data_IF_751835490198
#
_entry.id   IF_751835490198
#
_cell.length_a   1.000
_cell.length_b   1.000
_cell.length_c   1.000
_cell.angle_alpha   90.00
_cell.angle_beta   90.00
_cell.angle_gamma   90.00
#
_symmetry.space_group_name_H-M   'P 1'
#
loop_
_entity.id
_entity.type
_entity.pdbx_description
1 polymer ?
#
# COMPACT_ATOMS: atom_id res chain seq x y z
N UNK A 1 -62.78 -32.33 9.94
CA UNK A 1 -62.79 -30.87 10.28
C UNK A 1 -61.05 -31.17 10.32
N UNK A 2 -60.17 -31.36 9.77
CA UNK A 2 -58.98 -32.22 9.29
C UNK A 2 -58.19 -30.69 9.36
N UNK A 3 -57.24 -30.26 10.93
CA UNK A 3 -56.63 -29.39 10.63
C UNK A 3 -55.26 -29.86 10.09
N UNK A 4 -54.72 -29.80 8.92
CA UNK A 4 -53.48 -29.52 8.25
C UNK A 4 -52.55 -28.42 9.18
N UNK A 5 -51.19 -28.78 9.87
CA UNK A 5 -50.39 -27.89 10.39
C UNK A 5 -49.49 -27.41 9.25
N UNK A 6 -49.04 -26.65 8.60
CA UNK A 6 -47.65 -26.08 8.19
C UNK A 6 -46.55 -25.96 9.02
N UNK A 7 -45.20 -26.21 8.38
CA UNK A 7 -44.24 -26.75 8.97
C UNK A 7 -43.62 -25.05 9.42
N UNK A 8 -42.81 -24.88 10.01
CA UNK A 8 -42.53 -23.41 10.60
C UNK A 8 -41.10 -22.50 8.84
N UNK A 9 -41.18 -21.85 8.15
CA UNK A 9 -40.26 -20.97 7.53
C UNK A 9 -38.78 -20.97 8.17
N UNK A 10 -37.64 -21.82 7.77
CA UNK A 10 -36.35 -21.14 8.62
C UNK A 10 -35.87 -20.21 7.40
N UNK A 11 -36.01 -19.07 7.81
CA UNK A 11 -35.50 -17.71 7.45
C UNK A 11 -34.01 -17.87 7.23
N UNK A 12 -33.55 -18.51 6.29
CA UNK A 12 -31.39 -18.13 6.30
C UNK A 12 -31.11 -17.20 6.13
N UNK A 13 -30.99 -16.10 7.09
CA UNK A 13 -30.23 -15.02 7.25
C UNK A 13 -28.96 -14.96 6.80
N UNK A 14 -28.77 -14.88 5.41
CA UNK A 14 -27.23 -14.71 5.12
C UNK A 14 -26.92 -13.56 4.95
N UNK A 15 -25.76 -13.10 6.03
CA UNK A 15 -25.42 -12.41 6.81
C UNK A 15 -24.71 -11.95 5.78
N UNK A 16 -24.23 -11.05 4.96
CA UNK A 16 -23.13 -9.98 3.78
C UNK A 16 -22.87 -9.58 4.53
N UNK A 17 -22.15 -10.08 5.25
CA UNK A 17 -20.83 -9.21 5.82
C UNK A 17 -19.94 -8.84 5.32
N UNK A 18 -20.05 -7.60 4.62
CA UNK A 18 -18.82 -6.77 3.57
C UNK A 18 -17.62 -7.56 4.09
N UNK A 19 -17.16 -8.49 3.14
CA UNK A 19 -15.97 -9.08 3.77
C UNK A 19 -14.50 -8.25 3.84
N UNK A 20 -14.65 -6.85 3.43
CA UNK A 20 -13.91 -6.37 3.52
C UNK A 20 -14.06 -4.44 3.74
N UNK A 21 -14.45 -4.26 4.47
CA UNK A 21 -15.19 -3.20 5.30
C UNK A 21 -13.99 -1.58 4.75
N UNK A 22 -12.98 -2.31 4.87
CA UNK A 22 -11.79 -1.22 4.13
C UNK A 22 -10.96 -1.41 3.38
N UNK A 23 -10.85 -2.07 2.39
CA UNK A 23 -10.28 -2.27 1.31
C UNK A 23 -10.37 -1.72 0.24
N UNK A 24 -9.51 -1.07 -0.36
CA UNK A 24 -9.29 -0.67 -1.74
C UNK A 24 -10.13 -1.12 -2.48
N UNK A 25 -10.94 -0.47 -4.05
CA UNK A 25 -11.60 -1.02 -4.92
C UNK A 25 -10.55 -1.33 -5.57
N UNK A 26 -10.79 -2.62 -6.26
CA UNK A 26 -9.95 -3.91 -7.25
C UNK A 26 -11.30 -4.30 -8.31
N UNK A 27 -10.70 -4.14 -9.35
CA UNK A 27 -12.03 -4.59 -10.45
C UNK A 27 -10.86 -5.78 -11.00
N UNK A 28 -9.36 -5.80 -10.80
CA UNK A 28 -8.51 -6.45 -11.89
C UNK A 28 -8.54 -7.78 -10.75
N UNK A 29 -8.69 -8.88 -11.99
CA UNK A 29 -9.57 -10.63 -10.61
C UNK A 29 -8.91 -11.70 -11.63
N UNK A 30 -8.43 -12.74 -11.09
CA UNK A 30 -7.25 -12.48 -10.27
C UNK A 30 -5.93 -12.22 -10.49
N UNK A 31 -5.36 -10.79 -9.82
CA UNK A 31 -4.29 -10.01 -9.89
C UNK A 31 -3.16 -10.03 -9.02
N UNK A 32 -1.92 -9.92 -9.21
CA UNK A 32 -1.12 -9.43 -8.32
C UNK A 32 -0.11 -8.07 -8.44
N UNK A 33 0.45 -7.56 -7.44
CA UNK A 33 1.03 -6.12 -7.72
C UNK A 33 1.90 -5.91 -6.47
N UNK A 34 2.46 -4.69 -6.62
CA UNK A 34 3.34 -4.18 -5.62
C UNK A 34 2.34 -2.72 -5.37
N UNK A 35 2.36 -2.72 -4.09
CA UNK A 35 1.43 -1.58 -3.28
C UNK A 35 2.67 -0.91 -2.55
N UNK A 36 1.99 0.29 -2.20
CA UNK A 36 2.81 1.27 -1.17
C UNK A 36 1.54 1.11 0.15
N UNK A 37 1.97 1.76 1.09
CA UNK A 37 1.36 2.25 2.46
C UNK A 37 2.11 3.11 3.39
N UNK A 38 1.34 4.15 3.97
CA UNK A 38 1.69 5.12 4.51
C UNK A 38 2.17 4.03 6.28
N UNK A 39 2.70 4.45 6.79
CA UNK A 39 3.57 3.86 7.83
C UNK A 39 3.82 5.10 9.19
N UNK A 40 2.91 5.79 10.28
CA UNK A 40 3.68 6.27 11.09
C UNK A 40 3.93 5.73 11.77
N UNK A 41 5.55 6.28 12.67
CA UNK A 41 5.92 5.52 13.66
C UNK A 41 5.61 5.99 15.16
N UNK A 42 5.13 5.05 15.49
CA UNK A 42 4.32 5.66 16.86
C UNK A 42 5.41 5.90 18.03
N UNK A 43 6.57 5.27 17.85
CA UNK A 43 7.77 6.12 18.34
C UNK A 43 9.03 5.92 17.95
N UNK A 44 10.46 6.13 18.66
CA UNK A 44 11.20 5.58 17.81
C UNK A 44 11.69 4.50 17.86
N UNK A 45 12.22 4.35 16.57
CA UNK A 45 12.28 2.58 16.08
C UNK A 45 13.59 2.40 15.17
N UNK A 46 13.42 1.46 14.70
CA UNK A 46 14.52 1.51 13.56
C UNK A 46 14.08 0.67 12.02
N UNK A 47 14.90 0.86 11.37
CA UNK A 47 14.06 0.34 9.99
C UNK A 47 14.10 -0.93 9.98
N UNK A 48 15.33 -2.00 10.59
CA UNK A 48 14.78 -3.25 10.87
C UNK A 48 13.32 -3.60 11.63
N UNK A 49 13.10 -3.26 12.70
CA UNK A 49 11.76 -3.01 13.20
C UNK A 49 10.49 -2.84 12.19
N UNK A 50 10.55 -2.00 11.89
CA UNK A 50 9.52 -1.76 10.48
C UNK A 50 9.85 -2.81 9.49
N UNK A 51 10.66 -3.15 9.16
CA UNK A 51 11.29 -4.29 8.23
C UNK A 51 10.16 -5.76 8.93
N UNK A 52 10.62 -6.01 10.07
CA UNK A 52 9.94 -7.05 10.68
C UNK A 52 8.49 -6.92 10.85
N UNK A 53 7.69 -5.98 11.13
CA UNK A 53 6.30 -5.52 11.66
C UNK A 53 5.87 -5.47 10.30
N UNK A 54 6.25 -5.48 9.19
CA UNK A 54 5.37 -5.74 7.40
C UNK A 54 5.88 -7.01 7.03
N UNK A 55 7.10 -7.48 7.34
CA UNK A 55 7.45 -8.50 6.74
C UNK A 55 8.26 -8.24 5.60
N UNK A 56 9.03 -6.92 5.39
CA UNK A 56 9.85 -6.27 4.24
C UNK A 56 10.73 -7.26 4.00
N UNK A 57 10.92 -8.21 2.92
CA UNK A 57 12.33 -9.21 3.15
C UNK A 57 13.35 -8.41 2.67
N UNK A 58 13.88 -7.28 2.57
CA UNK A 58 14.89 -6.68 2.01
C UNK A 58 14.61 -5.38 2.22
N UNK A 59 15.95 -4.55 2.87
CA UNK A 59 15.78 -3.49 3.60
C UNK A 59 16.40 -2.38 2.53
N UNK A 60 16.75 -3.03 1.22
CA UNK A 60 16.61 -1.95 0.25
C UNK A 60 15.49 -1.75 -0.62
N UNK A 61 14.14 -2.71 -0.58
CA UNK A 61 13.52 -2.19 -0.77
C UNK A 61 12.11 -1.20 0.24
N UNK A 62 12.50 -1.41 1.05
CA UNK A 62 12.16 -0.34 2.14
C UNK A 62 12.39 1.20 1.95
N UNK A 63 13.75 1.16 1.96
CA UNK A 63 14.63 2.56 1.06
C UNK A 63 14.66 3.08 0.15
N UNK A 64 14.26 2.25 -0.62
CA UNK A 64 13.84 2.66 -2.01
C UNK A 64 12.44 2.95 -2.60
N UNK A 65 11.28 2.44 -1.50
CA UNK A 65 10.26 3.01 -1.33
C UNK A 65 9.91 4.68 -0.74
N UNK A 66 11.20 4.61 -0.08
CA UNK A 66 11.74 6.12 0.43
C UNK A 66 12.18 6.73 -0.28
N UNK A 67 12.78 6.69 -1.21
CA UNK A 67 14.53 7.24 -2.17
C UNK A 67 15.39 7.56 -0.84
N UNK A 68 15.85 6.62 0.11
CA UNK A 68 16.29 7.05 0.94
C UNK A 68 17.83 6.78 0.39
N UNK A 69 19.06 7.13 0.82
CA UNK A 69 20.33 6.36 0.35
C UNK A 69 20.58 4.57 0.47
N UNK A 70 20.93 4.10 -0.09
CA UNK A 70 21.25 2.76 -0.14
C UNK A 70 21.86 2.41 0.77
N UNK A 71 22.49 2.71 1.30
CA UNK A 71 23.78 2.92 2.57
C UNK A 71 23.35 2.80 3.49
N UNK A 72 22.23 3.63 3.63
CA UNK A 72 21.35 3.13 5.51
C UNK A 72 21.18 2.10 5.66
N UNK A 73 21.80 1.85 7.17
CA UNK A 73 22.02 1.22 7.76
C UNK A 73 20.86 0.28 8.73
N UNK A 74 20.76 -0.87 8.68
CA UNK A 74 19.28 -1.15 9.38
C UNK A 74 18.87 -0.86 11.07
N UNK A 75 20.16 -0.54 11.68
CA UNK A 75 19.16 -0.07 13.13
C UNK A 75 19.53 1.42 13.03
N UNK A 76 19.98 2.09 11.69
CA UNK A 76 19.66 3.44 11.78
C UNK A 76 17.74 4.11 12.15
N UNK A 77 18.21 4.92 13.59
CA UNK A 77 16.84 5.17 14.36
C UNK A 77 16.23 6.01 13.24
N UNK A 78 15.05 5.83 13.79
CA UNK A 78 13.35 6.73 12.44
C UNK A 78 12.91 7.19 14.32
N UNK A 79 13.07 8.79 13.62
CA UNK A 79 12.24 9.60 15.20
C UNK A 79 10.72 9.10 15.23
N UNK A 80 10.12 8.90 16.40
CA UNK A 80 8.68 9.12 16.22
C UNK A 80 7.53 9.97 15.44
N UNK A 81 6.67 9.75 15.18
CA UNK A 81 6.23 10.61 13.98
C UNK A 81 7.17 10.55 12.70
N UNK A 82 7.55 9.62 12.38
CA UNK A 82 8.07 9.34 10.88
C UNK A 82 7.28 9.01 10.22
N UNK A 83 6.99 9.40 8.98
CA UNK A 83 5.79 8.44 7.89
C UNK A 83 7.14 7.95 7.23
N UNK A 84 6.68 6.78 6.70
CA UNK A 84 7.47 6.04 5.96
C UNK A 84 6.28 5.24 5.11
N UNK A 85 6.69 5.00 3.37
CA UNK A 85 5.75 4.33 2.33
C UNK A 85 6.22 2.96 2.66
N UNK A 86 5.79 1.73 3.07
CA UNK A 86 5.76 0.45 3.44
C UNK A 86 5.33 -0.65 1.85
N UNK A 87 6.44 -0.81 1.14
CA UNK A 87 6.46 -1.61 0.23
C UNK A 87 5.56 -3.24 0.22
N UNK A 88 4.84 -3.02 -0.29
CA UNK A 88 3.81 -4.98 0.29
C UNK A 88 3.35 -5.35 -1.23
N UNK A 89 3.21 -7.11 -1.47
CA UNK A 89 2.71 -7.09 -2.32
C UNK A 89 0.85 -7.52 -1.91
N UNK A 90 0.53 -6.54 -2.87
CA UNK A 90 -0.97 -6.42 -3.30
C UNK A 90 -1.20 -7.98 -3.91
N UNK A 91 -3.05 -8.45 -3.29
CA UNK A 91 -3.23 -9.31 -4.25
C UNK A 91 -5.22 -8.67 -4.36
N UNK A 92 -5.75 -8.53 -5.77
CA UNK A 92 -7.06 -8.46 -6.11
C UNK A 92 -7.94 -9.89 -6.40
N UNK A 93 -8.95 -9.96 -5.13
CA UNK A 93 -9.65 -10.69 -5.66
C UNK A 93 -11.06 -10.34 -4.84
N UNK A 94 -12.40 -10.77 -5.86
CA UNK A 94 -13.48 -10.13 -5.48
C UNK A 94 -13.61 -9.01 -5.55
N UNK A 95 -13.13 -8.23 -6.51
CA UNK A 95 -13.77 -6.43 -5.96
C UNK A 95 -13.29 -5.99 -5.35
N UNK A 96 -12.04 -6.56 -4.32
CA UNK A 96 -10.97 -6.04 -3.13
C UNK A 96 -9.80 -6.01 -3.77
N UNK A 97 -8.90 -5.36 -3.17
CA UNK A 97 -7.68 -5.73 -3.07
C UNK A 97 -6.66 -5.49 -2.06
N UNK A 98 -6.31 -6.44 -1.30
CA UNK A 98 -5.61 -6.81 0.48
C UNK A 98 -4.46 -7.30 0.09
N UNK A 99 -3.60 -7.18 1.36
CA UNK A 99 -2.00 -7.64 1.12
C UNK A 99 -2.17 -9.19 1.15
N UNK A 100 -1.17 -9.45 0.76
CA UNK A 100 -0.73 -10.83 0.01
C UNK A 100 -0.02 -11.86 1.01
N UNK A 101 -1.06 -12.46 1.86
CA UNK A 101 -0.19 -12.96 3.21
C UNK A 101 0.62 -12.80 4.30
N UNK A 102 0.97 -10.72 4.08
CA UNK A 102 1.69 -10.41 4.79
C UNK A 102 1.52 -8.62 4.93
N UNK A 103 1.50 -8.22 6.48
CA UNK A 103 2.22 -8.90 7.51
C UNK A 103 1.14 -10.17 7.91
N UNK A 104 1.81 -10.46 9.32
CA UNK A 104 1.20 -11.26 10.09
C UNK A 104 1.85 -10.90 11.28
N UNK A 105 0.69 -10.26 12.33
CA UNK A 105 1.53 -9.52 13.45
C UNK A 105 1.41 -10.77 14.51
N UNK A 106 2.24 -10.74 15.59
CA UNK A 106 2.29 -11.61 16.55
C UNK A 106 1.59 -10.75 17.75
N UNK A 107 0.41 -10.92 18.51
CA UNK A 107 0.37 -9.87 19.38
C UNK A 107 1.04 -9.67 20.64
N UNK A 108 1.47 -8.70 21.24
CA UNK A 108 2.37 -8.48 22.13
C UNK A 108 1.68 -7.96 23.85
N UNK A 109 2.59 -7.95 24.44
CA UNK A 109 2.56 -7.31 25.92
C UNK A 109 1.59 -6.08 25.91
N UNK A 110 0.90 -5.71 26.39
CA UNK A 110 0.34 -4.08 26.09
C UNK A 110 -0.50 -3.81 25.27
N UNK A 111 -1.22 -5.12 24.08
CA UNK A 111 -2.22 -5.15 23.44
C UNK A 111 -3.47 -5.54 23.86
N UNK A 112 -4.09 -4.70 23.67
CA UNK A 112 -5.29 -4.98 24.39
C UNK A 112 -7.15 -5.09 23.77
N UNK A 113 -6.60 -5.09 22.48
CA UNK A 113 -7.55 -5.53 21.33
C UNK A 113 -7.07 -4.72 19.39
N UNK A 114 -8.18 -5.26 19.25
CA UNK A 114 -7.92 -5.05 17.44
C UNK A 114 -8.04 -3.60 17.43
N UNK A 115 -8.43 -2.77 17.82
CA UNK A 115 -8.76 -1.03 17.88
C UNK A 115 -7.88 -0.40 17.72
N UNK A 116 -6.96 -0.79 19.13
CA UNK A 116 -5.60 -0.49 19.71
C UNK A 116 -4.48 -0.90 18.54
N UNK A 117 -4.61 -2.06 18.04
CA UNK A 117 -3.51 -2.46 17.13
C UNK A 117 -3.68 -1.87 15.81
N UNK A 118 -4.72 -1.54 15.35
CA UNK A 118 -4.83 -1.05 14.29
C UNK A 118 -4.67 0.56 14.45
N UNK A 119 -5.03 1.13 15.22
CA UNK A 119 -4.53 2.52 15.43
C UNK A 119 -2.84 2.74 15.79
N UNK A 120 -2.48 2.05 16.73
CA UNK A 120 -1.24 2.76 17.60
C UNK A 120 -0.22 1.97 16.29
N UNK A 121 -0.16 0.38 16.51
CA UNK A 121 0.61 -0.30 15.68
C UNK A 121 0.75 -0.47 14.30
N UNK A 122 -0.39 -0.10 13.24
CA UNK A 122 -0.40 0.35 12.30
C UNK A 122 -1.22 1.70 12.00
N UNK A 123 -0.77 2.68 12.55
CA UNK A 123 -1.37 4.24 12.10
C UNK A 123 -2.46 4.30 11.47
N UNK A 124 -3.80 3.14 12.26
CA UNK A 124 -4.85 3.39 11.12
C UNK A 124 -4.50 2.72 9.97
N UNK A 125 -4.17 2.43 9.23
CA UNK A 125 -3.68 1.88 8.05
C UNK A 125 -4.73 0.70 7.48
N UNK A 126 -5.25 0.43 8.53
CA UNK A 126 -6.35 -0.83 8.47
C UNK A 126 -6.81 -0.73 9.53
N UNK A 127 -8.60 -1.55 9.64
CA UNK A 127 -9.47 -0.98 9.96
C UNK A 127 -9.29 -2.48 11.49
N UNK A 128 -10.07 -2.43 12.78
CA UNK A 128 -10.17 -3.55 13.52
C UNK A 128 -11.51 -4.63 13.20
N UNK A 129 -12.16 -4.39 12.76
CA UNK A 129 -13.32 -4.49 11.60
C UNK A 129 -12.20 -5.55 10.18
N UNK A 130 -11.42 -5.30 10.13
CA UNK A 130 -10.84 -5.97 8.45
C UNK A 130 -10.44 -6.98 9.40
N UNK A 131 -9.10 -6.65 10.35
CA UNK A 131 -8.22 -7.70 11.23
C UNK A 131 -9.23 -8.92 11.68
N UNK A 132 -10.09 -8.35 12.35
CA UNK A 132 -11.44 -9.33 12.35
C UNK A 132 -12.06 -10.08 11.54
N UNK A 133 -12.46 -10.13 10.67
CA UNK A 133 -12.53 -10.29 9.30
C UNK A 133 -11.65 -11.21 8.79
N UNK A 134 -10.35 -10.42 8.92
CA UNK A 134 -9.50 -11.61 7.94
C UNK A 134 -8.87 -13.00 8.78
N UNK A 135 -9.09 -12.92 10.25
CA UNK A 135 -8.79 -14.01 10.99
C UNK A 135 -10.13 -14.35 11.52
N UNK A 136 -11.71 -14.15 11.30
CA UNK A 136 -12.41 -14.90 11.51
C UNK A 136 -12.85 -14.69 13.11
N UNK A 137 -12.48 -13.74 14.08
CA UNK A 137 -12.68 -13.15 15.39
C UNK A 137 -14.06 -12.25 15.33
N UNK A 138 -14.29 -11.48 16.82
CA UNK A 138 -15.20 -10.45 16.30
C UNK A 138 -13.81 -9.27 16.91
N UNK A 139 -14.73 -8.11 16.50
CA UNK A 139 -14.00 -7.17 17.28
C UNK A 139 -14.07 -6.92 18.92
N UNK A 140 -14.78 -7.53 19.24
CA UNK A 140 -14.95 -7.20 20.41
C UNK A 140 -14.03 -8.67 21.57
N UNK A 141 -13.69 -9.53 20.89
CA UNK A 141 -12.92 -10.66 21.29
C UNK A 141 -11.43 -10.58 21.84
N UNK A 142 -11.14 -10.74 23.41
CA UNK A 142 -9.57 -9.96 23.64
C UNK A 142 -8.74 -10.77 22.82
N UNK A 143 -7.45 -10.08 22.19
CA UNK A 143 -6.48 -10.67 21.69
C UNK A 143 -5.68 -11.36 22.75
N UNK A 144 -4.60 -12.39 22.36
CA UNK A 144 -3.94 -13.18 23.45
C UNK A 144 -2.78 -13.29 23.10
N UNK A 145 -1.40 -12.52 23.96
CA UNK A 145 -0.15 -12.50 23.66
C UNK A 145 0.20 -14.09 22.69
N UNK A 146 0.73 -12.99 21.46
CA UNK A 146 1.66 -14.58 20.87
C UNK A 146 0.59 -15.41 19.87
N UNK A 147 -0.55 -14.68 20.02
CA UNK A 147 -1.56 -14.85 18.91
C UNK A 147 -0.96 -14.46 17.15
N UNK A 148 -1.73 -14.62 16.26
CA UNK A 148 -0.82 -14.38 15.40
C UNK A 148 -2.24 -13.41 14.42
N UNK A 149 -1.85 -12.36 13.93
CA UNK A 149 -2.99 -12.15 13.16
C UNK A 149 -2.71 -11.50 11.74
N UNK A 150 -3.45 -12.08 10.98
CA UNK A 150 -3.41 -11.42 9.50
C UNK A 150 -3.87 -10.33 9.57
N UNK A 151 -3.03 -9.52 8.62
CA UNK A 151 -3.21 -8.09 8.97
C UNK A 151 -3.50 -7.76 7.07
N UNK A 152 -4.93 -7.49 6.70
CA UNK A 152 -4.92 -6.86 5.31
C UNK A 152 -4.88 -5.59 4.98
N UNK A 153 -3.54 -5.02 4.97
CA UNK A 153 -3.72 -3.66 4.78
C UNK A 153 -4.01 -3.26 3.06
N UNK A 154 -4.99 -3.16 2.88
CA UNK A 154 -5.88 -2.20 1.59
C UNK A 154 -4.75 -1.95 0.17
N UNK A 155 -4.92 -1.88 -0.76
CA UNK A 155 -4.44 -1.76 -1.99
C UNK A 155 -5.47 -2.12 -3.43
N UNK A 156 -4.67 -1.67 -4.33
CA UNK A 156 -5.45 -2.15 -5.64
C UNK A 156 -4.12 -2.29 -6.70
N UNK A 157 -4.54 -3.03 -7.92
CA UNK A 157 -3.68 -3.41 -8.80
C UNK A 157 -4.27 -2.94 -10.25
N UNK A 158 -5.55 -2.52 -9.93
CA UNK A 158 -5.90 -1.44 -11.38
C UNK A 158 -5.64 -0.77 -12.17
N UNK A 159 -5.37 -0.42 -13.03
CA UNK A 159 -5.12 0.57 -14.32
C UNK A 159 -6.10 2.03 -14.16
N UNK A 160 -5.48 3.13 -14.16
CA UNK A 160 -5.88 4.63 -13.50
C UNK A 160 -5.67 5.15 -15.26
N UNK A 161 -7.31 5.10 -15.73
CA UNK A 161 -7.09 6.23 -17.35
C UNK A 161 -6.01 5.24 -18.18
N UNK A 162 -6.24 4.03 -18.29
CA UNK A 162 -5.49 2.95 -18.89
C UNK A 162 -4.00 3.56 -18.60
N UNK A 163 -3.24 3.86 -17.21
CA UNK A 163 -2.02 3.93 -17.15
C UNK A 163 -2.02 3.35 -15.74
N UNK A 164 -0.64 2.65 -16.19
CA UNK A 164 0.19 2.00 -14.70
C UNK A 164 0.10 3.06 -13.93
N UNK A 165 -0.46 2.55 -12.57
CA UNK A 165 0.00 3.12 -11.43
C UNK A 165 0.11 2.13 -10.05
N UNK A 166 1.39 2.81 -9.22
CA UNK A 166 1.22 1.95 -7.62
C UNK A 166 0.15 2.66 -7.03
N UNK A 167 -0.53 1.96 -6.44
CA UNK A 167 -1.53 2.36 -5.76
C UNK A 167 -0.73 2.34 -4.24
N UNK A 168 -0.88 3.92 -3.44
CA UNK A 168 -0.78 3.98 -2.29
C UNK A 168 -1.59 4.82 -1.17
N UNK A 169 -1.51 3.86 -0.20
CA UNK A 169 -2.88 3.68 0.63
C UNK A 169 -2.09 5.13 1.47
N UNK A 170 -2.13 6.29 1.27
CA UNK A 170 -1.80 7.63 1.93
C UNK A 170 -2.77 8.03 3.30
N UNK A 171 -2.17 8.03 4.65
CA UNK A 171 -2.76 8.63 5.84
C UNK A 171 -2.93 10.13 5.61
N UNK A 172 -3.80 10.89 5.53
CA UNK A 172 -4.25 12.18 5.15
C UNK A 172 -3.39 12.81 6.85
N UNK A 173 -2.72 13.64 6.15
CA UNK A 173 -2.41 14.77 7.74
C UNK A 173 -3.99 15.80 7.98
N UNK A 174 -3.58 16.12 9.39
CA UNK A 174 -4.74 16.76 9.92
C UNK A 174 -4.63 18.06 9.16
N UNK A 175 -5.60 18.24 8.51
CA UNK A 175 -6.58 19.87 7.63
C UNK A 175 -5.73 19.32 6.82
N UNK A 176 -5.20 18.33 5.76
CA UNK A 176 -5.01 17.82 4.64
C UNK A 176 -6.03 18.11 3.34
N UNK A 177 -6.29 18.62 2.34
CA UNK A 177 -7.29 18.41 1.27
C UNK A 177 -6.69 17.86 -0.01
N UNK A 178 -7.80 17.64 -0.34
CA UNK A 178 -7.79 16.38 -1.47
C UNK A 178 -6.88 17.16 -3.11
N UNK A 179 -7.09 18.84 -3.00
CA UNK A 179 -6.06 19.13 -4.16
C UNK A 179 -4.34 19.16 -3.12
N UNK A 180 -4.26 19.50 -1.90
CA UNK A 180 -2.65 19.49 -1.73
C UNK A 180 -2.33 17.77 -1.43
N UNK A 181 -3.42 16.54 -1.76
CA UNK A 181 -2.53 15.57 -1.60
C UNK A 181 -2.32 15.41 -3.10
N UNK A 182 -3.45 15.81 -4.04
CA UNK A 182 -3.23 16.13 -5.38
C UNK A 182 -2.01 15.95 -5.91
N UNK A 183 -1.52 17.38 -5.28
CA UNK A 183 -0.86 18.49 -6.04
C UNK A 183 0.48 17.62 -5.99
N UNK A 184 0.41 16.92 -4.50
CA UNK A 184 2.02 16.37 -3.68
C UNK A 184 2.21 14.83 -4.63
N UNK A 185 1.72 14.65 -5.42
CA UNK A 185 1.57 13.32 -6.06
C UNK A 185 1.42 13.33 -7.45
N UNK A 186 1.13 14.55 -7.83
CA UNK A 186 0.67 14.46 -9.47
C UNK A 186 -0.43 14.02 -9.71
N UNK A 187 -1.61 14.14 -9.07
CA UNK A 187 -2.92 13.22 -9.36
C UNK A 187 -3.54 14.47 -9.37
N UNK A 188 -5.25 13.98 -10.48
CA UNK A 188 -6.13 15.25 -10.49
C UNK A 188 -6.89 15.15 -9.53
N UNK A 189 -7.75 15.59 -9.06
CA UNK A 189 -8.58 15.91 -7.69
C UNK A 189 -9.75 14.81 -7.89
N UNK A 190 -10.47 14.43 -9.50
CA UNK A 190 -11.31 13.90 -9.74
C UNK A 190 -10.79 12.47 -9.77
N UNK A 191 -9.58 12.00 -10.23
CA UNK A 191 -9.41 11.19 -10.46
C UNK A 191 -9.02 10.47 -8.98
N UNK A 192 -8.67 11.35 -7.60
CA UNK A 192 -8.77 10.72 -6.13
C UNK A 192 -10.30 10.67 -5.72
N UNK A 193 -10.43 11.30 -6.31
CA UNK A 193 -12.78 11.08 -5.88
C UNK A 193 -13.25 9.52 -6.37
N UNK A 194 -12.71 9.72 -7.63
CA UNK A 194 -13.83 8.23 -8.06
C UNK A 194 -12.46 7.39 -7.74
N UNK A 195 -11.45 6.75 -7.66
CA UNK A 195 -10.91 5.90 -7.04
C UNK A 195 -10.94 5.85 -5.41
N UNK A 196 -11.16 6.36 -4.68
CA UNK A 196 -11.85 6.51 -3.35
C UNK A 196 -13.07 6.78 -3.04
N UNK A 197 -13.97 6.34 -4.65
CA UNK A 197 -15.66 6.52 -4.17
C UNK A 197 -16.42 8.60 -3.36
N UNK A 198 -15.05 9.38 -3.18
CA UNK A 198 -15.61 10.78 -2.82
C UNK A 198 -16.77 11.39 -3.66
N UNK A 199 -17.66 11.98 -3.48
CA UNK A 199 -18.54 13.12 -3.80
C UNK A 199 -17.93 14.76 -3.53
N UNK A 200 -18.41 15.40 -5.23
CA UNK A 200 -18.20 16.72 -4.21
C UNK A 200 -18.20 17.29 -2.96
N UNK A 201 -17.32 18.17 -2.94
CA UNK A 201 -17.24 18.46 -1.52
C UNK A 201 -17.48 17.88 -0.21
N UNK A 202 -16.92 16.59 -0.61
CA UNK A 202 -16.58 15.80 0.77
C UNK A 202 -15.33 16.32 1.24
N UNK A 203 -15.56 16.54 3.12
CA UNK A 203 -14.28 16.52 3.51
C UNK A 203 -13.03 15.45 3.63
N UNK A 204 -11.85 15.73 3.75
CA UNK A 204 -10.73 14.57 4.18
C UNK A 204 -10.49 14.71 5.95
N UNK A 205 -10.70 13.53 6.42
CA UNK A 205 -10.79 13.64 7.82
C UNK A 205 -9.24 13.79 8.29
N UNK A 206 -8.41 14.41 9.02
CA UNK A 206 -7.09 13.64 9.43
C UNK A 206 -6.93 11.65 10.05
N UNK A 207 -5.88 11.61 9.47
CA UNK A 207 -5.99 9.93 9.82
C UNK A 207 -6.84 9.11 8.98
N UNK A 208 -7.14 9.68 7.72
CA UNK A 208 -8.09 9.35 6.60
C UNK A 208 -7.24 8.40 5.58
N UNK A 209 -7.22 7.41 5.53
CA UNK A 209 -6.58 6.46 4.37
C UNK A 209 -7.22 6.48 3.56
N UNK A 210 -6.38 7.05 2.49
CA UNK A 210 -7.16 7.24 0.91
C UNK A 210 -5.92 6.89 0.16
N UNK A 211 -6.55 6.14 -0.88
CA UNK A 211 -5.70 5.61 -2.48
C UNK A 211 -5.71 6.31 -3.30
N UNK A 212 -3.99 6.68 -3.33
CA UNK A 212 -3.48 7.97 -4.57
C UNK A 212 -2.77 6.68 -5.51
N UNK A 213 -3.47 7.34 -6.71
CA UNK A 213 -2.90 6.48 -8.13
C UNK A 213 -1.25 6.70 -8.02
N UNK A 214 -0.60 6.70 -7.88
CA UNK A 214 0.91 7.32 -8.16
C UNK A 214 1.54 6.93 -9.59
N UNK A 215 1.55 7.34 -10.50
CA UNK A 215 2.53 7.42 -11.76
C UNK A 215 3.36 6.64 -11.42
N UNK A 216 3.57 5.61 -11.96
CA UNK A 216 4.66 4.42 -12.58
C UNK A 216 5.23 5.53 -13.70
N UNK A 217 6.78 4.82 -13.75
CA UNK A 217 7.68 5.45 -14.77
C UNK A 217 7.41 3.76 -15.87
N UNK A 218 7.49 4.19 -17.13
CA UNK A 218 7.23 2.94 -18.06
C UNK A 218 8.63 2.62 -18.12
N UNK A 219 8.49 0.56 -18.06
CA UNK A 219 9.98 0.43 -18.10
C UNK A 219 9.61 -0.88 -19.47
N UNK A 220 11.07 -0.66 -20.16
CA UNK A 220 10.83 -1.40 -21.50
C UNK A 220 11.45 -2.85 -20.77
N UNK A 221 11.21 -3.14 -20.23
CA UNK A 221 11.57 -4.68 -20.00
C UNK A 221 10.55 -5.65 -20.88
N UNK A 222 11.54 -6.22 -21.47
CA UNK A 222 10.98 -7.40 -22.38
C UNK A 222 9.67 -8.53 -21.39
N UNK A 223 8.57 -8.42 -22.13
CA UNK A 223 7.60 -9.26 -21.74
C UNK A 223 8.00 -10.91 -21.19
N UNK A 224 8.79 -11.53 -21.69
CA UNK A 224 9.27 -12.73 -21.33
C UNK A 224 10.27 -13.00 -20.06
N UNK A 225 10.60 -11.25 -19.71
CA UNK A 225 11.05 -11.55 -18.56
C UNK A 225 10.23 -11.85 -17.07
N UNK A 226 10.93 -12.23 -15.99
CA UNK A 226 10.23 -12.60 -14.75
C UNK A 226 9.83 -10.91 -14.22
N UNK A 227 10.56 -10.07 -14.54
CA UNK A 227 10.08 -9.07 -13.92
C UNK A 227 9.52 -7.58 -15.04
N UNK A 228 8.90 -8.44 -16.07
CA UNK A 228 7.93 -7.76 -16.98
C UNK A 228 6.79 -6.58 -16.07
N UNK A 229 6.46 -6.89 -15.02
CA UNK A 229 5.56 -6.21 -14.37
C UNK A 229 6.31 -5.31 -13.31
N UNK A 230 7.64 -4.90 -13.71
CA UNK A 230 8.54 -4.25 -12.69
C UNK A 230 7.68 -2.88 -12.63
N UNK A 231 7.03 -2.11 -11.80
CA UNK A 231 6.36 -0.88 -11.38
C UNK A 231 7.03 0.07 -10.66
N UNK A 232 7.74 1.06 -10.78
CA UNK A 232 8.07 1.75 -10.50
C UNK A 232 7.63 3.06 -9.62
N UNK A 233 7.13 3.66 -8.60
CA UNK A 233 6.17 4.96 -8.61
C UNK A 233 7.28 5.89 -8.83
N UNK A 234 6.52 6.95 -8.81
CA UNK A 234 7.63 8.42 -8.85
C UNK A 234 8.21 8.53 -7.86
N UNK A 235 9.34 9.27 -7.70
CA UNK A 235 10.00 9.47 -6.76
C UNK A 235 10.86 8.01 -5.73
N UNK A 236 10.66 7.44 -6.68
CA UNK A 236 11.10 5.91 -5.74
C UNK A 236 12.29 5.31 -6.77
N UNK A 237 12.60 4.64 -6.11
CA UNK A 237 13.50 3.31 -6.16
C UNK A 237 12.96 1.79 -6.05
N UNK A 238 13.70 0.86 -7.21
CA UNK A 238 13.66 -0.58 -7.02
C UNK A 238 15.05 -1.23 -7.58
N UNK A 239 15.09 -2.55 -7.08
CA UNK A 239 16.06 -3.68 -7.55
C UNK A 239 15.59 -4.65 -8.06
N UNK A 240 15.67 -5.16 -9.50
CA UNK A 240 15.40 -5.96 -9.76
C UNK A 240 16.63 -7.05 -10.46
N UNK A 241 16.64 -8.23 -11.35
CA UNK A 241 18.08 -8.78 -11.71
C UNK A 241 18.59 -9.56 -10.68
N UNK A 242 17.89 -9.98 -9.36
CA UNK A 242 18.29 -10.64 -8.30
C UNK A 242 18.84 -9.00 -7.27
N UNK A 243 18.75 -7.77 -7.47
CA UNK A 243 19.63 -6.40 -6.99
C UNK A 243 20.53 -6.53 -7.52
N UNK A 244 21.02 -7.05 -8.74
CA UNK A 244 22.01 -6.52 -9.56
C UNK A 244 21.59 -5.47 -10.49
N UNK A 245 20.37 -4.62 -10.65
CA UNK A 245 20.16 -3.84 -11.59
C UNK A 245 19.22 -2.76 -10.59
N UNK A 246 19.51 -1.27 -10.21
CA UNK A 246 18.24 -0.44 -9.79
C UNK A 246 18.16 0.09 -10.81
N UNK A 247 16.71 0.47 -10.46
CA UNK A 247 15.71 1.12 -11.61
C UNK A 247 15.13 2.35 -10.51
N UNK A 248 15.21 3.51 -10.85
CA UNK A 248 14.98 4.91 -10.48
C UNK A 248 13.82 5.74 -11.07
N UNK A 249 12.84 5.69 -10.71
CA UNK A 249 11.70 6.87 -11.27
C UNK A 249 11.97 8.04 -10.54
N UNK A 250 11.86 9.54 -11.62
CA UNK A 250 11.99 10.57 -11.39
C UNK A 250 10.89 11.45 -11.72
N UNK A 251 10.09 11.69 -12.10
CA UNK A 251 9.59 12.87 -12.86
C UNK A 251 10.74 14.14 -12.89
N UNK A 252 11.03 14.40 -14.02
CA UNK A 252 11.21 15.68 -14.47
C UNK A 252 10.00 16.54 -14.78
N UNK A 253 9.25 17.26 -13.62
CA UNK A 253 8.46 18.15 -13.76
C UNK A 253 7.64 18.31 -12.52
N UNK A 254 7.62 19.41 -11.45
CA UNK A 254 6.87 19.75 -10.52
C UNK A 254 6.96 21.26 -11.25
N UNK A 255 6.39 22.02 -11.93
CA UNK A 255 5.90 23.41 -11.96
C UNK A 255 6.91 24.18 -11.94
N UNK A 256 7.84 24.74 -12.70
CA UNK A 256 8.59 25.63 -12.81
C UNK A 256 9.75 25.64 -14.09
N UNK A 257 9.23 26.18 -14.94
CA UNK A 257 10.32 26.71 -16.13
C UNK A 257 11.11 26.94 -16.14
N UNK A 258 12.42 26.46 -16.11
CA UNK A 258 13.64 26.27 -16.34
C UNK A 258 14.84 25.29 -16.42
N UNK A 259 14.44 24.93 -17.92
CA UNK A 259 15.80 24.42 -18.54
C UNK A 259 16.21 22.99 -17.79
N UNK A 260 16.30 21.75 -18.91
CA UNK A 260 17.01 20.69 -18.88
C UNK A 260 16.24 19.65 -19.78
N UNK A 261 16.56 19.89 -21.36
CA UNK A 261 15.54 19.47 -22.38
C UNK A 261 15.88 17.40 -22.27
N UNK A 262 16.06 16.58 -21.68
CA UNK A 262 16.77 15.57 -21.67
C UNK A 262 16.20 14.80 -20.59
N UNK A 263 15.01 14.88 -20.78
CA UNK A 263 14.26 13.80 -19.63
C UNK A 263 12.96 13.51 -19.64
N UNK A 264 12.37 13.49 -20.85
CA UNK A 264 10.84 13.01 -21.22
C UNK A 264 11.50 12.31 -22.25
N UNK A 265 10.48 11.07 -22.16
CA UNK A 265 10.93 10.38 -23.83
C UNK A 265 9.88 10.93 -24.64
N UNK A 266 10.98 11.75 -25.67
CA UNK A 266 10.62 12.66 -26.31
C UNK A 266 9.78 11.85 -27.89
N UNK A 267 9.32 10.59 -27.34
CA UNK A 267 8.10 9.88 -28.17
C UNK A 267 6.71 9.84 -28.02
N UNK A 268 6.47 9.73 -26.49
CA UNK A 268 5.76 9.76 -25.77
C UNK A 268 5.16 10.68 -24.63
N UNK A 269 6.12 10.94 -23.87
CA UNK A 269 5.67 12.35 -23.13
C UNK A 269 5.78 11.82 -21.77
N UNK A 270 5.73 10.22 -21.09
CA UNK A 270 6.10 9.53 -20.19
C UNK A 270 6.93 9.42 -19.23
N UNK A 271 6.71 9.39 -18.18
CA UNK A 271 7.94 9.30 -16.82
C UNK A 271 9.04 8.22 -17.86
N UNK A 272 10.13 8.46 -17.64
CA UNK A 272 11.15 7.21 -18.01
C UNK A 272 11.83 6.52 -16.69
N UNK A 273 11.90 5.12 -17.06
CA UNK A 273 12.72 4.21 -15.76
C UNK A 273 14.35 4.43 -16.54
N UNK A 274 14.94 5.19 -15.22
CA UNK A 274 16.25 4.33 -15.66
C UNK A 274 16.89 3.63 -14.94
N UNK A 275 17.42 2.77 -15.22
CA UNK A 275 18.18 0.95 -14.57
C UNK A 275 19.42 1.34 -15.12
N UNK A 276 20.41 1.01 -13.97
CA UNK A 276 21.94 1.31 -13.88
C UNK A 276 22.90 -0.40 -12.84
N UNK A 277 23.28 -0.59 -13.39
CA UNK A 277 24.10 -2.09 -12.39
C UNK A 277 24.48 -1.27 -11.45
N UNK A 278 23.92 -2.12 -10.12
CA UNK A 278 23.78 -1.64 -8.96
C UNK A 278 25.06 -1.62 -8.87
N UNK A 279 26.18 -0.83 -8.30
CA UNK A 279 27.12 -0.89 -7.78
C UNK A 279 27.51 -1.36 -6.08
N UNK A 280 27.71 -2.37 -5.57
CA UNK A 280 27.56 -3.16 -4.65
C UNK A 280 28.28 -4.38 -4.71
N UNK A 281 29.13 -5.00 -3.61
CA UNK A 281 29.68 -6.22 -4.11
C UNK A 281 29.16 -7.06 -4.38
N UNK A 282 29.32 -8.04 -5.13
CA UNK A 282 28.98 -9.48 -5.10
C UNK A 282 29.80 -10.16 -4.40
N UNK A 283 28.32 -10.89 -3.50
CA UNK A 283 28.77 -12.52 -2.67
C UNK A 283 29.08 -12.81 -3.59
N UNK A 284 30.56 -13.84 -3.60
CA UNK A 284 30.86 -14.11 -4.58
C UNK A 284 30.54 -15.73 -3.90
N UNK A 285 29.54 -16.38 -4.53
CA UNK A 285 29.08 -17.92 -4.57
C UNK A 285 30.59 -18.35 -4.74
#
# INVERSE_FOLDING_TARGET
>A
MDRRSLPPLVFLIISTFPLYASAFKCGSSPVKCQALIDHITPESTTFVEVQTLFAVRNLRTLLGANNLPRSSPPDQKLPAKQTLKIPFPCLCHRGAGISNKRPVYTVKEGDDGLKEIAERVFSGAVTDGAIAAANGISVKDPVKVGQNLSITLPCSCDDVEGMKVVHYGHLAESWSSLEAIADRYGVSVPILMEVNGLKDGSSIRGGQLIDVPIRACNSSIRSDSIDSQLLVANGTYVFTAHNCVQCKCDSANNGRYSASRRELDHRTGRLALRCNVAKGTMPYY
#
